data_IF_543278597821
#
_entry.id   IF_543278597821
#
_cell.length_a   1.000
_cell.length_b   1.000
_cell.length_c   1.000
_cell.angle_alpha   90.00
_cell.angle_beta   90.00
_cell.angle_gamma   90.00
#
_symmetry.space_group_name_H-M   'P 1'
#
loop_
_entity.id
_entity.type
_entity.pdbx_description
1 polymer ?
#
# COMPACT_ATOMS: atom_id res chain seq x y z
N UNK A 1 1.58 -23.71 3.86
CA UNK A 1 1.50 -23.84 3.79
C UNK A 1 1.17 -23.88 2.64
N UNK A 2 1.90 -23.77 1.75
CA UNK A 2 2.19 -23.41 1.03
C UNK A 2 1.28 -23.80 -0.12
N UNK A 3 0.90 -24.80 -0.38
CA UNK A 3 0.68 -25.57 -1.23
C UNK A 3 -0.79 -24.86 -1.54
N UNK A 4 -1.83 -25.10 -1.24
CA UNK A 4 -2.89 -25.51 -1.52
C UNK A 4 -2.93 -23.58 -1.36
N UNK A 5 -1.95 -22.63 -0.53
CA UNK A 5 -1.51 -21.91 -0.48
C UNK A 5 -1.43 -20.60 -1.81
N UNK A 6 -0.60 -21.81 -2.53
CA UNK A 6 -0.11 -20.87 -4.09
C UNK A 6 -1.18 -20.82 -5.02
N UNK A 7 -2.34 -21.58 -4.41
CA UNK A 7 -3.38 -21.37 -5.52
C UNK A 7 -3.83 -20.61 -5.26
N UNK A 8 -4.43 -19.89 -3.86
CA UNK A 8 -5.06 -18.99 -3.73
C UNK A 8 -4.76 -17.57 -3.60
N UNK A 9 -3.13 -17.52 -3.08
CA UNK A 9 -2.58 -16.79 -2.57
C UNK A 9 -2.42 -15.64 -3.95
N UNK A 10 -2.39 -16.08 -5.04
CA UNK A 10 -2.35 -14.77 -6.05
C UNK A 10 -3.50 -13.27 -5.61
N UNK A 11 -4.31 -13.87 -5.03
CA UNK A 11 -5.20 -12.52 -4.82
C UNK A 11 -5.53 -12.66 -3.35
N UNK A 12 -5.09 -12.97 -2.67
CA UNK A 12 -4.95 -13.07 -1.13
C UNK A 12 -3.84 -12.25 -0.08
N UNK A 13 -3.07 -11.01 -0.79
CA UNK A 13 -2.46 -10.38 -0.52
C UNK A 13 -3.14 -9.31 0.02
N UNK A 14 -2.53 -9.23 1.51
CA UNK A 14 -2.99 -7.66 1.91
C UNK A 14 -1.63 -6.58 2.78
N UNK A 15 -1.97 -5.90 3.68
CA UNK A 15 -0.87 -4.59 3.72
C UNK A 15 -0.69 -4.88 5.20
N UNK A 16 0.34 -4.88 6.17
CA UNK A 16 0.50 -5.13 7.23
C UNK A 16 1.37 -3.44 7.81
N UNK A 17 0.77 -2.78 8.54
CA UNK A 17 1.48 -1.60 9.25
C UNK A 17 2.69 -1.51 9.89
N UNK A 18 3.56 -1.38 9.48
CA UNK A 18 5.30 -1.70 10.02
C UNK A 18 5.00 -0.31 11.11
N UNK A 19 4.81 0.97 10.31
CA UNK A 19 5.12 2.21 11.29
C UNK A 19 4.23 3.10 10.27
N UNK A 20 3.30 3.34 11.75
CA UNK A 20 1.79 4.18 11.08
C UNK A 20 2.73 5.52 10.86
N UNK A 21 3.72 6.43 11.40
CA UNK A 21 4.35 7.24 11.14
C UNK A 21 3.62 8.56 12.61
N UNK A 22 2.96 9.16 11.69
CA UNK A 22 1.94 10.74 12.23
C UNK A 22 0.82 9.91 11.55
N UNK A 23 0.44 8.93 11.05
CA UNK A 23 -1.15 8.27 11.07
C UNK A 23 -1.97 7.81 12.25
N UNK A 24 -2.57 9.10 13.44
CA UNK A 24 -3.00 8.35 14.60
C UNK A 24 -4.12 7.27 14.62
N UNK A 25 -4.48 7.15 13.40
CA UNK A 25 -6.04 6.35 13.03
C UNK A 25 -5.42 5.00 12.44
N UNK A 26 -4.06 4.93 12.88
CA UNK A 26 -3.58 3.21 12.21
C UNK A 26 -2.98 2.91 13.40
N UNK A 27 -2.69 1.40 13.16
CA UNK A 27 -1.86 0.93 14.43
C UNK A 27 -0.80 -0.14 14.03
N UNK A 28 0.31 0.00 14.63
CA UNK A 28 1.39 -0.87 13.94
C UNK A 28 0.94 -2.18 14.31
N UNK A 29 1.29 -2.68 13.15
CA UNK A 29 0.65 -4.15 12.82
C UNK A 29 -0.76 -4.30 12.62
N UNK A 30 -1.63 -3.60 11.93
CA UNK A 30 -2.91 -4.01 12.07
C UNK A 30 -2.55 -4.34 9.84
N UNK A 31 -3.56 -5.25 9.99
CA UNK A 31 -3.56 -5.88 8.24
C UNK A 31 -4.93 -5.36 8.09
N UNK A 32 -4.83 -5.10 6.44
CA UNK A 32 -5.83 -4.40 5.44
C UNK A 32 -5.65 -5.58 4.66
N UNK A 33 -6.53 -6.07 4.02
CA UNK A 33 -6.98 -7.01 2.73
C UNK A 33 -6.70 -6.21 1.71
N UNK A 34 -5.87 -6.71 0.46
CA UNK A 34 -6.00 -5.84 -0.52
C UNK A 34 -7.07 -6.23 -1.36
N UNK A 35 -8.64 -5.94 -1.37
CA UNK A 35 -9.31 -5.84 -1.95
C UNK A 35 -10.47 -5.25 -3.42
N UNK A 36 -10.10 -5.18 -4.54
CA UNK A 36 -10.66 -3.92 -5.22
C UNK A 36 -9.52 -3.34 -5.90
N UNK A 37 -9.58 -1.70 -5.50
CA UNK A 37 -8.98 -0.39 -5.70
C UNK A 37 -8.71 -0.05 -4.14
N UNK A 38 -7.58 -0.47 -3.10
CA UNK A 38 -6.86 0.76 -2.51
C UNK A 38 -6.51 2.12 -2.91
N UNK A 39 -6.88 3.19 -2.18
CA UNK A 39 -6.44 4.54 -2.56
C UNK A 39 -5.87 4.87 -0.84
N UNK A 40 -5.13 5.51 -1.20
CA UNK A 40 -4.15 6.33 0.17
C UNK A 40 -4.21 7.76 0.07
N UNK A 41 -4.37 8.31 0.71
CA UNK A 41 -3.78 9.56 1.05
C UNK A 41 -4.71 10.67 2.30
N UNK A 42 -4.64 11.81 1.91
CA UNK A 42 -5.06 12.59 2.59
C UNK A 42 -6.74 12.91 2.79
N UNK A 43 -7.33 12.84 1.48
CA UNK A 43 -8.89 12.97 1.56
C UNK A 43 -9.56 12.38 2.33
N UNK A 44 -10.76 12.26 2.65
CA UNK A 44 -11.63 11.89 3.18
C UNK A 44 -12.22 10.43 2.01
N UNK A 45 -12.25 10.93 0.57
CA UNK A 45 -12.73 9.53 -0.40
C UNK A 45 -11.82 8.82 -0.15
N UNK A 46 -10.32 8.59 0.23
CA UNK A 46 -9.78 7.76 -0.23
C UNK A 46 -9.56 6.50 0.84
N UNK A 47 -9.58 5.25 0.50
CA UNK A 47 -10.00 3.75 1.20
C UNK A 47 -8.96 3.88 2.92
N UNK A 48 -7.94 4.15 2.11
CA UNK A 48 -7.11 4.56 3.79
C UNK A 48 -6.55 5.80 3.80
N UNK A 49 -7.39 6.43 4.96
CA UNK A 49 -7.08 8.23 4.96
C UNK A 49 -6.37 8.52 6.01
N UNK A 50 -4.92 9.00 5.71
CA UNK A 50 -4.06 9.15 6.38
C UNK A 50 -3.97 10.69 6.82
N UNK A 51 -3.25 11.31 7.71
CA UNK A 51 -3.03 12.47 8.89
C UNK A 51 -1.68 13.33 8.32
N UNK A 52 -0.63 12.44 7.97
CA UNK A 52 0.38 13.09 7.63
C UNK A 52 1.18 14.06 6.86
N UNK A 53 1.19 15.54 6.59
CA UNK A 53 1.14 16.45 6.31
C UNK A 53 2.10 16.04 4.81
N UNK A 54 2.95 15.33 4.83
CA UNK A 54 3.71 14.99 3.76
C UNK A 54 3.01 13.92 2.77
N UNK A 55 2.02 13.63 2.73
CA UNK A 55 1.30 12.58 2.32
C UNK A 55 -0.05 13.92 1.53
N UNK A 56 0.14 13.23 -0.26
CA UNK A 56 -0.88 14.17 -0.45
C UNK A 56 -2.15 13.75 -0.68
N UNK A 57 -3.66 14.88 -1.10
CA UNK A 57 -4.82 14.46 -0.66
C UNK A 57 -5.45 12.91 -1.56
N UNK A 58 -4.75 12.53 -2.96
CA UNK A 58 -4.70 11.48 -3.46
C UNK A 58 -3.38 11.19 -3.71
N UNK A 59 -2.95 9.75 -3.22
CA UNK A 59 -1.26 9.86 -3.05
C UNK A 59 -0.73 8.73 -4.04
N UNK A 60 -1.09 7.24 -3.43
CA UNK A 60 -1.26 6.46 -4.55
C UNK A 60 -2.17 5.53 -4.29
N UNK A 61 -2.26 4.52 -5.25
CA UNK A 61 -3.50 3.49 -5.01
C UNK A 61 -3.09 2.14 -5.28
N UNK A 62 -3.50 1.02 -5.48
CA UNK A 62 -3.23 -0.31 -5.13
C UNK A 62 -4.32 -0.98 -6.13
N UNK A 63 -4.04 -1.95 -6.88
CA UNK A 63 -5.41 -2.65 -7.82
C UNK A 63 -4.76 -3.53 -8.24
N UNK A 64 -5.77 -4.43 -8.67
CA UNK A 64 -5.24 -6.20 -8.77
C UNK A 64 -5.49 -5.51 -10.61
N UNK A 65 -4.90 -6.27 -11.42
CA UNK A 65 -4.98 -5.88 -12.89
C UNK A 65 -3.84 -7.21 -13.50
N UNK A 66 -4.87 -8.13 -14.57
CA UNK A 66 -4.19 -8.93 -15.03
C UNK A 66 -3.61 -10.33 -13.72
N UNK A 67 -4.11 -9.95 -13.07
CA UNK A 67 -3.85 -11.27 -11.96
C UNK A 67 -2.62 -10.87 -11.19
N UNK A 68 -2.01 -9.37 -11.16
CA UNK A 68 -1.09 -9.18 -10.78
C UNK A 68 -1.24 -7.69 -9.90
N UNK A 69 -0.68 -7.84 -8.52
CA UNK A 69 -0.96 -6.39 -7.52
C UNK A 69 -0.21 -5.54 -7.78
N UNK A 70 -0.51 -4.31 -8.78
CA UNK A 70 -0.24 -2.78 -8.66
C UNK A 70 -0.13 -1.86 -8.03
N UNK A 71 1.07 -1.02 -8.07
CA UNK A 71 1.06 -0.17 -6.96
C UNK A 71 0.90 1.57 -7.82
N UNK A 72 0.40 2.41 -8.17
CA UNK A 72 0.61 3.33 -8.66
C UNK A 72 0.87 4.78 -7.42
N UNK A 73 1.70 5.34 -8.11
CA UNK A 73 1.88 6.73 -7.42
C UNK A 73 0.93 7.81 -8.45
N UNK A 74 0.25 8.35 -7.53
CA UNK A 74 -0.87 9.23 -8.11
C UNK A 74 -0.37 10.88 -7.93
N UNK A 75 0.68 10.94 -8.73
CA UNK A 75 1.65 12.31 -9.06
C UNK A 75 1.84 12.91 -7.60
N UNK A 76 2.26 12.66 -6.86
CA UNK A 76 2.36 12.61 -5.28
C UNK A 76 3.46 14.07 -5.29
N UNK A 77 3.43 14.42 -4.27
CA UNK A 77 4.42 15.55 -3.86
C UNK A 77 5.84 15.40 -3.41
N UNK A 78 5.54 14.06 -2.57
CA UNK A 78 7.00 13.89 -1.58
C UNK A 78 7.11 12.50 -1.91
N UNK A 79 6.55 11.57 -3.02
CA UNK A 79 6.89 9.92 -3.46
C UNK A 79 6.48 9.34 -2.63
N UNK A 80 6.41 8.50 -3.66
CA UNK A 80 5.81 7.00 -2.88
C UNK A 80 6.96 5.63 -3.23
N UNK A 81 7.44 5.43 -2.22
CA UNK A 81 8.68 4.69 -2.36
C UNK A 81 8.41 2.99 -2.24
N UNK A 82 9.26 2.31 -2.71
CA UNK A 82 8.67 0.96 -2.96
C UNK A 82 10.31 0.22 -2.39
N UNK A 83 10.75 -0.48 -1.52
CA UNK A 83 11.62 -0.85 -1.05
C UNK A 83 12.86 -0.27 -0.74
N UNK A 84 12.18 1.47 -0.52
CA UNK A 84 13.54 2.47 -0.52
C UNK A 84 13.34 2.77 -1.63
N UNK A 85 13.42 2.91 -2.80
CA UNK A 85 13.31 3.37 -4.16
C UNK A 85 11.95 4.41 -4.66
N UNK A 86 12.21 5.43 -4.91
CA UNK A 86 11.24 6.13 -5.15
C UNK A 86 10.70 5.42 -7.08
N UNK A 87 9.21 5.55 -6.94
CA UNK A 87 8.41 5.01 -8.21
C UNK A 87 8.15 6.26 -8.60
N UNK A 88 7.93 6.15 -10.15
CA UNK A 88 7.01 6.84 -10.84
C UNK A 88 6.13 5.88 -11.61
N UNK A 89 4.66 6.37 -11.61
CA UNK A 89 3.62 5.44 -11.96
C UNK A 89 3.69 4.22 -11.74
N UNK A 90 3.80 2.91 -12.34
CA UNK A 90 2.78 1.58 -11.61
C UNK A 90 3.69 0.98 -11.52
N UNK A 91 4.03 0.51 -10.85
CA UNK A 91 5.23 -1.51 -9.94
C UNK A 91 4.34 -2.26 -9.52
N UNK A 92 4.88 -3.52 -10.06
CA UNK A 92 4.50 -4.61 -9.43
C UNK A 92 4.66 -4.65 -8.26
N UNK A 93 3.88 -5.44 -7.29
CA UNK A 93 3.65 -5.81 -6.50
C UNK A 93 4.04 -7.04 -5.83
N UNK A 94 5.03 -7.20 -5.23
CA UNK A 94 5.11 -9.29 -4.55
C UNK A 94 4.93 -9.12 -2.94
N UNK A 95 5.13 -10.25 -2.59
CA UNK A 95 4.45 -10.40 -1.21
C UNK A 95 6.50 -10.26 -0.58
N UNK A 96 6.31 -9.22 0.85
CA UNK A 96 7.11 -9.02 1.40
C UNK A 96 8.08 -7.55 0.88
N UNK A 97 7.47 -7.05 0.01
CA UNK A 97 7.68 -5.68 -0.53
C UNK A 97 7.43 -4.53 0.62
N UNK A 98 8.19 -3.66 1.01
CA UNK A 98 7.80 -2.58 1.68
C UNK A 98 7.45 -1.27 1.30
N UNK A 99 6.25 -0.91 1.45
CA UNK A 99 5.93 0.52 0.89
C UNK A 99 5.27 1.97 1.98
N UNK A 100 6.90 2.60 1.02
CA UNK A 100 6.50 4.29 2.16
C UNK A 100 5.84 5.15 1.75
N UNK A 101 5.43 5.93 2.15
CA UNK A 101 4.50 7.21 1.64
C UNK A 101 4.56 8.33 3.47
N UNK A 102 5.30 9.29 2.85
CA UNK A 102 5.37 10.31 4.37
C UNK A 102 6.37 9.19 5.08
N UNK A 103 5.41 9.21 6.79
CA UNK A 103 6.20 8.47 7.68
C UNK A 103 5.66 6.85 7.57
N UNK A 104 4.57 6.96 6.77
CA UNK A 104 3.87 5.49 6.76
C UNK A 104 4.91 4.33 6.29
N UNK A 105 4.89 3.45 6.74
CA UNK A 105 5.83 2.44 6.31
C UNK A 105 5.13 0.94 5.78
N UNK A 106 3.94 0.32 5.18
CA UNK A 106 3.29 -0.65 4.69
C UNK A 106 4.31 -2.25 4.32
N UNK A 107 3.69 -2.85 4.47
CA UNK A 107 4.34 -4.34 4.20
C UNK A 107 3.11 -4.73 3.14
N UNK A 108 4.23 -5.87 1.90
CA UNK A 108 3.00 -6.51 1.54
C UNK A 108 3.44 -8.03 1.97
N UNK A 109 1.96 -8.56 2.45
CA UNK A 109 1.96 -9.53 3.51
C UNK A 109 0.99 -10.84 2.20
N UNK A 110 1.38 -12.12 2.64
CA UNK A 110 -0.06 -13.08 2.19
C UNK A 110 0.03 -14.31 2.61
#
# INVERSE_FOLDING_TARGET
SSRKKSEMTDFDLGLEVLNPGDNNLLKKGSMVPIRGVISLGRKEDNTIVLQDKFISGHHAKIFIKNREYILEDLDSTNGTFLNGKRIYGRVKLEEEDEITLGSLTLKVIG
#
